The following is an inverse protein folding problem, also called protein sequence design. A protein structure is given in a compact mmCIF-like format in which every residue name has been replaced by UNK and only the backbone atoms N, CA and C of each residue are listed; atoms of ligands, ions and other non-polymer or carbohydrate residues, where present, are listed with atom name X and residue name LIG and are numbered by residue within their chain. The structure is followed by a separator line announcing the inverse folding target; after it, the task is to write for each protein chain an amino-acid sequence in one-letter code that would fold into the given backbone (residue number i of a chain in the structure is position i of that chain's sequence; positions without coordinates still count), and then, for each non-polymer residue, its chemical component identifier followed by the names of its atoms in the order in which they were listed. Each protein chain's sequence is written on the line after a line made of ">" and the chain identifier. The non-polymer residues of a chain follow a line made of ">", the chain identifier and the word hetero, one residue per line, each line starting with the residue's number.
data_IF_436326698707
#
_entry.id   IF_436326698707
#
_cell.length_a   1.000
_cell.length_b   1.000
_cell.length_c   1.000
_cell.angle_alpha   90.00
_cell.angle_beta   90.00
_cell.angle_gamma   90.00
#
_symmetry.space_group_name_H-M   'P 1'
#
loop_
_entity.id
_entity.type
_entity.pdbx_description
1 polymer ?
#
# COMPACT_ATOMS: atom_id res chain seq x y z
N UNK A 1 8.12 -47.83 -33.26
CA UNK A 1 8.14 -47.03 -33.79
C UNK A 1 7.50 -46.05 -32.81
N UNK A 2 8.01 -44.51 -32.57
CA UNK A 2 8.19 -43.50 -31.73
C UNK A 2 6.28 -42.83 -31.28
N UNK A 3 5.98 -42.82 -30.04
CA UNK A 3 5.02 -42.43 -29.81
C UNK A 3 4.99 -40.65 -30.20
N UNK A 4 2.95 -40.19 -30.51
CA UNK A 4 3.06 -38.73 -30.07
C UNK A 4 2.68 -38.91 -28.75
N UNK A 5 3.35 -38.35 -28.15
CA UNK A 5 2.98 -37.47 -26.57
C UNK A 5 1.86 -36.61 -27.04
N UNK A 6 0.66 -36.62 -26.57
CA UNK A 6 -0.15 -35.56 -26.42
C UNK A 6 0.42 -34.56 -25.47
N UNK A 7 1.30 -33.67 -26.28
CA UNK A 7 1.88 -32.39 -25.74
C UNK A 7 0.70 -31.87 -25.29
N UNK A 8 -0.29 -31.80 -24.41
CA UNK A 8 -0.28 -30.61 -23.58
C UNK A 8 -0.12 -29.42 -23.70
N UNK A 9 -0.69 -28.78 -24.41
CA UNK A 9 -0.01 -27.21 -24.91
C UNK A 9 -0.30 -26.99 -23.60
N UNK A 10 0.95 -26.78 -23.01
CA UNK A 10 1.27 -25.93 -21.37
C UNK A 10 0.80 -24.64 -21.83
N UNK A 11 -0.72 -24.34 -21.83
CA UNK A 11 -1.32 -22.60 -21.33
C UNK A 11 -0.35 -22.13 -20.08
N UNK A 12 0.60 -21.62 -20.29
CA UNK A 12 1.62 -20.89 -19.25
C UNK A 12 0.64 -19.28 -18.91
N UNK A 13 -0.48 -20.04 -18.75
CA UNK A 13 -1.09 -18.91 -17.52
C UNK A 13 0.09 -19.26 -16.18
N UNK A 14 0.67 -18.23 -16.62
CA UNK A 14 1.56 -17.51 -15.08
C UNK A 14 0.13 -16.95 -14.41
N UNK A 15 0.18 -18.16 -12.84
CA UNK A 15 -0.45 -17.90 -12.16
C UNK A 15 0.13 -16.88 -11.42
N UNK A 16 0.44 -15.33 -11.15
CA UNK A 16 0.89 -14.61 -10.29
C UNK A 16 0.42 -15.04 -9.18
N UNK A 17 1.44 -15.99 -8.41
CA UNK A 17 1.15 -16.71 -7.23
C UNK A 17 0.63 -15.56 -6.16
N UNK A 18 -0.13 -15.73 -5.38
CA UNK A 18 -0.50 -14.85 -4.28
C UNK A 18 0.74 -14.71 -3.76
N UNK A 19 1.42 -14.88 -3.32
CA UNK A 19 2.94 -15.02 -2.80
C UNK A 19 3.19 -13.39 -3.37
N UNK A 20 3.44 -13.70 -4.62
CA UNK A 20 3.96 -12.12 -5.59
C UNK A 20 3.26 -11.25 -5.20
N UNK A 21 1.67 -10.52 -5.14
CA UNK A 21 1.29 -9.89 -5.04
C UNK A 21 1.26 -9.12 -3.31
N UNK A 22 1.86 -10.07 -2.86
CA UNK A 22 1.78 -10.34 -1.13
C UNK A 22 3.51 -9.25 -1.08
N UNK A 23 4.23 -10.08 -1.54
CA UNK A 23 5.61 -9.46 -1.46
C UNK A 23 5.50 -8.13 -2.39
N UNK A 24 5.13 -7.40 -3.78
CA UNK A 24 4.67 -6.12 -3.37
C UNK A 24 4.10 -5.54 -3.08
N UNK A 25 2.90 -5.92 -2.50
CA UNK A 25 2.07 -4.91 -1.33
C UNK A 25 3.27 -4.91 0.22
N UNK A 26 3.94 -5.36 0.28
CA UNK A 26 4.92 -5.09 1.41
C UNK A 26 5.94 -4.23 0.81
N UNK A 27 6.46 -4.69 -0.52
CA UNK A 27 7.18 -3.16 -0.68
C UNK A 27 7.18 -1.92 -0.99
N UNK A 28 5.09 -1.64 -1.45
CA UNK A 28 4.96 -0.74 -1.85
C UNK A 28 4.62 0.22 -0.26
N UNK A 29 4.19 -0.79 0.44
CA UNK A 29 4.05 -0.67 2.03
C UNK A 29 5.15 -0.08 2.72
N UNK A 30 6.25 -0.68 2.89
CA UNK A 30 7.51 -0.18 3.12
C UNK A 30 8.21 1.19 2.69
N UNK A 31 7.88 1.46 1.37
CA UNK A 31 8.26 2.79 0.14
C UNK A 31 7.38 4.08 1.35
N UNK A 32 6.13 3.02 1.27
CA UNK A 32 5.01 4.66 2.02
C UNK A 32 5.99 4.87 3.13
N UNK A 33 5.85 3.98 3.96
CA UNK A 33 6.53 4.19 5.20
C UNK A 33 7.73 4.73 6.02
N UNK A 34 8.73 4.52 4.77
CA UNK A 34 10.06 5.26 4.88
C UNK A 34 9.50 6.70 4.79
N UNK A 35 9.05 7.48 3.79
CA UNK A 35 8.63 8.19 3.33
C UNK A 35 7.52 9.45 4.66
N UNK A 36 7.08 8.62 4.73
CA UNK A 36 6.02 8.63 6.11
C UNK A 36 6.81 8.99 7.55
N UNK A 37 7.51 8.47 7.71
CA UNK A 37 8.45 8.71 8.88
C UNK A 37 9.67 9.84 8.56
N UNK A 38 10.10 9.61 7.36
CA UNK A 38 10.85 11.54 7.29
C UNK A 38 10.30 12.48 7.03
N UNK A 39 8.62 12.55 6.76
CA UNK A 39 8.23 13.70 6.89
C UNK A 39 7.47 14.02 8.00
N UNK A 40 7.29 12.79 9.21
CA UNK A 40 7.03 13.20 9.97
C UNK A 40 8.83 13.91 11.02
N UNK A 41 9.93 13.32 10.59
CA UNK A 41 11.08 13.86 11.57
C UNK A 41 11.45 15.34 11.24
N UNK A 42 10.79 15.48 9.66
CA UNK A 42 10.68 16.85 9.21
C UNK A 42 10.11 17.63 9.27
N UNK A 43 8.64 17.53 9.53
CA UNK A 43 7.63 18.44 9.08
C UNK A 43 6.49 18.15 10.49
N UNK A 44 6.11 16.92 10.56
CA UNK A 44 4.88 17.09 11.37
C UNK A 44 5.18 17.08 12.88
N UNK A 45 6.16 16.57 13.41
CA UNK A 45 6.88 15.89 14.69
C UNK A 45 6.00 15.01 15.35
N UNK A 46 5.12 14.98 15.24
CA UNK A 46 4.24 13.46 16.27
C UNK A 46 4.92 12.66 16.95
N UNK A 47 4.55 12.13 18.05
CA UNK A 47 5.04 11.53 18.73
C UNK A 47 5.10 10.33 18.40
N UNK A 48 6.33 10.04 18.95
CA UNK A 48 6.55 7.96 18.34
C UNK A 48 5.08 7.43 18.66
N UNK A 49 4.48 7.51 19.14
CA UNK A 49 3.68 6.27 19.58
C UNK A 49 2.02 6.72 18.57
N UNK A 50 2.06 8.20 17.81
CA UNK A 50 0.87 8.92 17.40
C UNK A 50 1.62 8.46 15.88
N UNK A 51 2.57 8.88 15.17
CA UNK A 51 3.42 8.17 13.67
C UNK A 51 3.31 6.62 13.63
N UNK A 52 3.43 5.93 14.72
CA UNK A 52 2.90 4.29 14.93
C UNK A 52 2.11 3.86 14.43
N UNK A 53 0.99 4.31 14.89
CA UNK A 53 -0.29 4.05 15.31
C UNK A 53 -0.73 4.31 13.71
N UNK A 54 -0.04 5.69 13.04
CA UNK A 54 -0.18 5.88 11.49
C UNK A 54 0.07 4.87 10.30
N UNK A 55 1.26 4.68 10.75
CA UNK A 55 1.93 3.33 9.88
C UNK A 55 0.77 2.15 9.70
N UNK A 56 0.79 1.73 11.17
CA UNK A 56 0.07 0.64 11.36
C UNK A 56 -1.24 0.93 10.66
N UNK A 57 -2.22 1.79 10.67
CA UNK A 57 -2.99 1.87 9.65
C UNK A 57 -3.22 1.76 8.24
N UNK A 58 -2.11 2.16 7.78
CA UNK A 58 -1.73 2.21 6.30
C UNK A 58 -1.30 0.95 6.08
N UNK A 59 -0.74 -0.12 6.24
CA UNK A 59 -0.39 -1.40 6.98
C UNK A 59 -1.20 -2.27 6.08
N UNK A 60 -2.34 -2.50 7.74
CA UNK A 60 -3.56 -2.47 7.79
C UNK A 60 -4.46 -2.40 6.47
N UNK A 61 -4.69 -1.36 6.21
CA UNK A 61 -4.94 -1.10 5.15
C UNK A 61 -5.03 -1.38 3.94
N UNK A 62 -3.65 -1.48 3.76
CA UNK A 62 -3.00 -1.86 1.90
C UNK A 62 -2.74 -3.30 1.97
N UNK A 63 -2.92 -3.93 3.07
CA UNK A 63 -3.02 -5.37 3.05
C UNK A 63 -3.84 -6.02 3.15
N UNK A 64 -5.28 -5.22 3.15
CA UNK A 64 -6.42 -5.85 3.26
C UNK A 64 -6.97 -6.90 2.11
N UNK A 65 -6.48 -6.34 0.72
CA UNK A 65 -6.72 -6.77 -0.85
C UNK A 65 -5.44 -6.72 -1.24
N UNK A 66 -5.73 -7.78 -2.63
CA UNK A 66 -4.59 -7.39 -3.60
C UNK A 66 -4.81 -5.62 -4.31
N UNK A 67 -3.22 -5.93 -4.75
CA UNK A 67 -3.32 -4.35 -5.31
C UNK A 67 -3.17 -4.16 -6.84
N UNK A 68 -3.36 -5.61 -7.40
CA UNK A 68 -3.51 -5.43 -9.01
C UNK A 68 -4.38 -5.80 -9.73
N UNK A 69 -5.64 -5.47 -8.72
CA UNK A 69 -6.57 -5.52 -9.56
C UNK A 69 -7.84 -4.31 -8.79
N UNK A 70 -7.17 -3.42 -8.74
CA UNK A 70 -7.79 -1.55 -7.85
C UNK A 70 -8.13 -1.05 -8.64
N UNK A 71 -9.21 -0.61 -9.65
CA UNK A 71 -9.71 0.41 -9.73
C UNK A 71 -9.33 1.49 -9.36
N UNK A 72 -9.10 3.18 -9.99
CA UNK A 72 -8.89 3.90 -9.02
C UNK A 72 -10.19 4.38 -7.62
N UNK A 73 -10.89 4.17 -8.09
CA UNK A 73 -12.30 4.24 -7.28
C UNK A 73 -11.85 3.60 -5.80
N UNK A 74 -11.65 2.27 -6.09
CA UNK A 74 -10.96 1.39 -5.14
C UNK A 74 -9.94 2.09 -4.42
N UNK A 75 -8.96 2.18 -4.72
CA UNK A 75 -7.54 3.06 -4.16
C UNK A 75 -8.03 4.48 -3.14
N UNK A 76 -9.11 5.07 -4.21
CA UNK A 76 -9.47 5.98 -3.31
C UNK A 76 -10.37 5.28 -2.18
N UNK A 77 -11.24 4.71 -2.06
CA UNK A 77 -11.80 3.80 -0.88
C UNK A 77 -10.99 3.42 0.20
N UNK A 78 -9.80 3.69 -0.20
CA UNK A 78 -8.50 2.58 1.02
C UNK A 78 -8.04 3.84 1.58
N UNK A 79 -7.62 5.03 0.51
CA UNK A 79 -7.33 6.19 1.06
C UNK A 79 -8.34 7.24 2.41
N UNK A 80 -9.38 6.80 1.79
CA UNK A 80 -10.60 7.34 2.86
C UNK A 80 -10.92 6.68 3.81
N UNK A 81 -10.24 4.97 3.87
CA UNK A 81 -10.53 3.79 5.08
C UNK A 81 -9.45 4.58 5.89
N UNK A 82 -8.62 4.99 5.38
CA UNK A 82 -6.92 5.30 6.16
C UNK A 82 -7.49 6.61 6.95
N UNK A 83 -7.87 7.49 6.31
CA UNK A 83 -8.13 8.83 6.55
C UNK A 83 -9.10 8.47 7.96
N UNK A 84 -10.43 8.04 7.82
CA UNK A 84 -11.34 7.99 8.73
C UNK A 84 -10.99 7.43 9.69
N UNK A 85 -9.94 6.05 10.07
CA UNK A 85 -9.41 5.24 10.95
C UNK A 85 -7.83 6.41 11.46
N UNK A 86 -7.92 7.03 10.97
CA UNK A 86 -6.88 8.02 11.22
C UNK A 86 -7.37 8.74 12.49
N UNK A 87 -8.19 9.51 11.76
CA UNK A 87 -9.26 10.25 12.55
C UNK A 87 -9.74 10.13 14.17
N UNK A 88 -10.08 8.92 13.81
CA UNK A 88 -10.77 7.72 15.01
C UNK A 88 -9.82 7.30 16.20
N UNK A 89 -8.52 7.10 15.57
CA UNK A 89 -7.33 6.40 16.49
C UNK A 89 -6.70 7.76 16.81
N UNK A 90 -6.30 8.71 16.35
CA UNK A 90 -5.64 10.35 16.69
C UNK A 90 -6.72 11.28 16.64
N UNK A 91 -7.69 11.01 17.36
CA UNK A 91 -8.75 12.50 17.88
C UNK A 91 -7.97 13.60 18.78
N UNK A 92 -6.82 13.15 18.99
CA UNK A 92 -5.90 14.40 19.27
C UNK A 92 -5.19 15.23 18.41
N UNK A 93 -4.98 14.79 17.22
CA UNK A 93 -4.02 15.50 16.45
C UNK A 93 -4.51 15.72 15.63
N UNK A 94 -4.43 17.40 15.19
CA UNK A 94 -5.94 18.50 14.48
C UNK A 94 -5.96 17.76 12.95
N UNK A 95 -7.08 18.27 12.81
CA UNK A 95 -7.62 17.94 11.00
C UNK A 95 -6.42 18.15 10.18
N UNK A 96 -5.96 19.35 10.17
CA UNK A 96 -5.05 19.75 9.26
C UNK A 96 -3.96 19.02 8.88
N UNK A 97 -3.22 19.17 10.23
CA UNK A 97 -2.24 17.53 10.35
C UNK A 97 -2.65 16.42 9.31
N UNK A 98 -3.82 15.70 10.00
CA UNK A 98 -4.34 14.62 9.31
C UNK A 98 -4.36 14.52 7.95
N UNK A 99 -4.87 15.83 7.54
CA UNK A 99 -5.12 15.80 5.73
C UNK A 99 -3.45 15.93 5.48
N UNK A 100 -2.84 16.81 6.05
CA UNK A 100 -1.19 16.67 5.08
C UNK A 100 -0.63 15.48 5.14
N UNK A 101 -1.16 14.43 5.98
CA UNK A 101 -0.61 12.91 6.56
C UNK A 101 -1.43 12.15 5.48
N UNK A 102 -2.48 12.56 4.74
CA UNK A 102 -3.36 11.73 4.04
C UNK A 102 -2.95 12.31 2.46
N UNK A 103 -2.56 13.92 2.02
CA UNK A 103 -2.31 14.14 1.08
C UNK A 103 -0.47 13.53 0.54
N UNK A 104 0.44 13.31 1.55
CA UNK A 104 1.68 13.06 1.38
C UNK A 104 1.55 11.51 1.14
N UNK A 105 -0.03 10.57 1.76
CA UNK A 105 0.51 8.99 1.56
C UNK A 105 -0.71 9.32 0.21
N UNK A 106 -1.39 10.16 -0.70
CA UNK A 106 -1.66 10.08 -1.54
C UNK A 106 -0.21 10.12 -2.66
N UNK A 107 0.46 11.11 -2.46
CA UNK A 107 1.38 11.47 -3.66
C UNK A 107 2.37 10.11 -3.56
N UNK A 108 2.83 10.02 -2.26
CA UNK A 108 4.21 8.52 -2.34
C UNK A 108 3.35 7.43 -2.44
N UNK A 109 2.40 7.09 -2.35
CA UNK A 109 1.51 5.81 -2.69
C UNK A 109 1.75 5.45 -4.20
N UNK A 110 1.45 6.75 -4.55
CA UNK A 110 1.30 6.76 -6.39
C UNK A 110 2.88 6.52 -7.00
N UNK A 111 3.69 6.94 -6.51
CA UNK A 111 5.11 6.85 -6.74
C UNK A 111 5.66 5.82 -6.08
N UNK A 112 5.31 4.97 -4.78
CA UNK A 112 6.01 3.43 -4.27
C UNK A 112 5.46 2.66 -5.06
N UNK A 113 4.09 3.08 -5.80
CA UNK A 113 3.16 2.03 -7.06
C UNK A 113 3.91 1.93 -8.34
N UNK A 114 4.25 3.01 -8.42
CA UNK A 114 4.89 3.22 -10.14
C UNK A 114 6.64 2.65 -9.95
N UNK A 115 7.30 2.81 -8.95
CA UNK A 115 8.37 2.56 -8.87
C UNK A 115 8.30 0.85 -8.63
N UNK A 116 7.71 0.32 -7.64
CA UNK A 116 7.44 -1.03 -7.60
C UNK A 116 6.97 -2.11 -9.14
N UNK A 117 6.07 -1.15 -9.90
CA UNK A 117 5.64 -1.65 -11.34
C UNK A 117 6.60 -1.92 -12.34
N UNK A 118 7.53 -1.22 -12.10
CA UNK A 118 8.93 -0.82 -13.29
C UNK A 118 10.01 -2.20 -13.08
N UNK A 119 9.67 -2.63 -11.43
CA UNK A 119 10.85 -3.77 -11.51
C UNK A 119 10.00 -4.89 -11.51
#
# INVERSE_FOLDING_TARGET
>A
MFKPVVVCAALLFVVASADEDTVVRKSVVDCINKDILAANTESWKLPEADIKIFTNIIDKEIMKEPLCKKTLQEQMKIIDEIHEATKKELPHVDQKTIDKMIDLLKIKGKHCTELVKKH
#
